data_IF_555747050876
#
_entry.id   IF_555747050876
#
_cell.length_a   1.000
_cell.length_b   1.000
_cell.length_c   1.000
_cell.angle_alpha   90.00
_cell.angle_beta   90.00
_cell.angle_gamma   90.00
#
_symmetry.space_group_name_H-M   'P 1'
#
loop_
_entity.id
_entity.type
_entity.pdbx_description
1 polymer ?
#
# COMPACT_ATOMS: atom_id res chain seq x y z
N UNK A 1 3.45 -49.55 -7.68
CA UNK A 1 2.22 -48.84 -7.44
C UNK A 1 2.33 -47.32 -7.06
N UNK A 2 1.76 -46.51 -7.99
CA UNK A 2 1.52 -45.32 -7.83
C UNK A 2 0.03 -44.98 -7.08
N UNK A 3 0.16 -44.54 -5.74
CA UNK A 3 -1.17 -44.43 -5.04
C UNK A 3 -1.70 -42.58 -5.89
N UNK A 4 -2.97 -43.33 -6.75
CA UNK A 4 -3.59 -42.28 -7.28
C UNK A 4 -4.86 -41.38 -6.16
N UNK A 5 -4.23 -40.73 -6.07
CA UNK A 5 -4.87 -39.71 -5.02
C UNK A 5 -6.17 -39.27 -5.27
N UNK A 6 -6.90 -39.29 -4.82
CA UNK A 6 -8.40 -38.88 -5.87
C UNK A 6 -8.20 -37.77 -4.77
N UNK A 7 -8.38 -36.14 -5.99
CA UNK A 7 -8.68 -35.27 -5.19
C UNK A 7 -10.23 -34.63 -5.49
N UNK A 8 -11.15 -34.54 -5.75
CA UNK A 8 -12.20 -33.78 -5.89
C UNK A 8 -12.33 -32.15 -6.19
N UNK A 9 -12.33 -32.33 -7.56
CA UNK A 9 -12.34 -30.72 -8.53
C UNK A 9 -13.16 -29.94 -7.64
N UNK A 10 -14.08 -30.51 -7.09
CA UNK A 10 -14.88 -29.01 -6.41
C UNK A 10 -14.38 -28.31 -4.56
N UNK A 11 -13.23 -28.93 -4.45
CA UNK A 11 -13.13 -28.41 -3.35
C UNK A 11 -11.58 -27.38 -3.46
N UNK A 12 -11.38 -26.99 -4.64
CA UNK A 12 -10.37 -25.79 -4.95
C UNK A 12 -11.23 -24.40 -5.08
N UNK A 13 -10.92 -24.11 -3.74
CA UNK A 13 -11.34 -22.46 -3.75
C UNK A 13 -10.53 -21.86 -5.20
N UNK A 14 -11.13 -21.46 -6.36
CA UNK A 14 -11.00 -21.10 -7.56
C UNK A 14 -10.97 -19.47 -7.22
N UNK A 15 -9.36 -18.58 -7.50
CA UNK A 15 -9.11 -17.26 -7.46
C UNK A 15 -9.59 -16.78 -8.63
N UNK A 16 -11.11 -15.69 -8.41
CA UNK A 16 -11.65 -14.91 -9.03
C UNK A 16 -10.97 -13.88 -9.88
N UNK A 17 -10.80 -13.40 -11.09
CA UNK A 17 -10.22 -12.43 -11.78
C UNK A 17 -10.66 -11.60 -11.49
N UNK A 18 -10.13 -10.32 -10.95
CA UNK A 18 -10.56 -8.90 -11.40
C UNK A 18 -10.29 -7.80 -12.65
N UNK A 19 -11.18 -6.93 -12.96
CA UNK A 19 -10.80 -5.98 -13.69
C UNK A 19 -9.15 -5.68 -13.54
N UNK A 20 -8.59 -5.66 -14.87
CA UNK A 20 -6.97 -4.70 -14.27
C UNK A 20 -7.05 -3.49 -15.95
N UNK A 21 -6.90 -2.53 -14.98
CA UNK A 21 -5.54 -1.49 -15.86
C UNK A 21 -4.43 -1.85 -16.15
N UNK A 22 -3.53 -0.99 -16.66
CA UNK A 22 -2.06 -0.77 -16.73
C UNK A 22 -1.55 -0.23 -15.67
N UNK A 23 -2.27 0.87 -15.27
CA UNK A 23 -1.89 1.48 -14.11
C UNK A 23 -2.89 2.42 -13.17
N UNK A 24 -2.73 1.86 -11.87
CA UNK A 24 -2.98 2.68 -11.12
C UNK A 24 -2.37 3.68 -10.25
N UNK A 25 -3.01 5.15 -10.55
CA UNK A 25 -1.53 6.11 -9.97
C UNK A 25 -2.31 7.01 -8.71
N UNK A 26 -2.21 7.18 -7.77
CA UNK A 26 -2.56 7.56 -6.83
C UNK A 26 -1.95 9.00 -6.69
N UNK A 27 -2.70 10.05 -6.85
CA UNK A 27 -2.93 11.22 -6.76
C UNK A 27 -3.02 12.01 -5.77
N UNK A 28 -1.86 11.55 -5.14
CA UNK A 28 -1.03 12.00 -3.52
C UNK A 28 -1.29 10.99 -1.91
N UNK A 29 -0.76 11.12 -1.33
CA UNK A 29 -0.83 10.62 0.08
C UNK A 29 -0.47 11.69 0.95
N UNK A 30 -2.03 12.12 1.73
CA UNK A 30 -2.02 13.46 2.63
C UNK A 30 -2.38 12.76 3.87
N UNK A 31 -1.69 13.74 4.37
CA UNK A 31 -1.78 13.51 6.41
C UNK A 31 -2.42 14.45 6.65
N UNK A 32 -3.07 14.03 7.94
CA UNK A 32 -3.75 15.16 8.41
C UNK A 32 -3.87 16.58 8.57
N UNK A 33 -2.62 17.01 8.66
CA UNK A 33 -1.77 18.09 8.67
C UNK A 33 -2.22 19.13 7.93
N UNK A 34 -2.12 18.29 6.39
CA UNK A 34 -2.61 18.78 5.55
C UNK A 34 -3.90 19.33 4.98
N UNK A 35 -4.84 18.96 5.67
CA UNK A 35 -5.98 19.24 5.39
C UNK A 35 -6.66 20.23 6.36
N UNK A 36 -5.75 20.32 7.44
CA UNK A 36 -6.00 21.19 8.12
C UNK A 36 -5.50 23.05 8.23
N UNK A 37 -4.66 22.87 7.07
CA UNK A 37 -4.00 23.89 6.12
C UNK A 37 -4.96 24.97 5.69
N UNK A 38 -6.14 23.59 4.95
CA UNK A 38 -7.49 24.56 4.11
C UNK A 38 -7.20 24.12 2.90
N UNK A 39 -7.99 24.83 1.92
CA UNK A 39 -8.05 24.59 0.84
C UNK A 39 -7.18 25.11 -0.47
N UNK A 40 -6.62 26.32 0.40
CA UNK A 40 -5.68 26.51 -0.77
C UNK A 40 -4.09 26.01 -0.38
N UNK A 41 -3.81 25.38 0.57
CA UNK A 41 -2.32 24.20 0.73
C UNK A 41 -2.79 23.25 -0.41
N UNK A 42 -3.83 22.63 -0.13
CA UNK A 42 -4.39 21.21 -1.20
C UNK A 42 -4.48 22.01 -2.32
N UNK A 43 -4.86 22.98 -2.78
CA UNK A 43 -4.65 23.41 -4.26
C UNK A 43 -3.06 23.39 -4.81
N UNK A 44 -2.15 24.19 -3.99
CA UNK A 44 -0.72 24.11 -4.50
C UNK A 44 0.01 22.60 -4.23
N UNK A 45 -0.62 21.94 -3.85
CA UNK A 45 -0.70 20.38 -3.47
C UNK A 45 -0.99 20.03 -4.47
N UNK A 46 -1.69 19.78 -5.08
CA UNK A 46 -2.70 19.45 -6.52
C UNK A 46 -1.57 19.84 -7.53
N UNK A 47 -1.30 21.52 -7.89
CA UNK A 47 -0.92 21.63 -8.82
C UNK A 47 0.31 21.18 -9.35
N UNK A 48 1.17 20.63 -7.54
CA UNK A 48 2.65 20.26 -7.87
C UNK A 48 2.17 18.70 -8.64
N UNK A 49 1.54 18.17 -7.87
CA UNK A 49 1.00 16.53 -8.33
C UNK A 49 0.65 16.55 -9.80
N UNK A 50 0.18 17.94 -10.51
CA UNK A 50 -0.38 17.44 -11.72
C UNK A 50 0.65 17.44 -12.52
N UNK A 51 1.84 17.96 -12.19
CA UNK A 51 3.33 18.02 -12.87
C UNK A 51 3.53 16.66 -13.51
N UNK A 52 3.84 15.80 -12.06
CA UNK A 52 4.60 14.63 -11.91
C UNK A 52 3.33 13.54 -12.30
N UNK A 53 1.90 13.54 -12.21
CA UNK A 53 0.85 12.45 -12.64
C UNK A 53 0.88 12.79 -14.46
N UNK A 54 1.15 13.91 -15.09
CA UNK A 54 1.57 14.01 -16.46
C UNK A 54 2.76 13.69 -16.87
N UNK A 55 3.61 13.66 -16.16
CA UNK A 55 4.97 12.80 -16.34
C UNK A 55 5.02 11.28 -16.55
N UNK A 56 4.14 10.74 -15.31
CA UNK A 56 3.68 9.31 -15.35
C UNK A 56 3.22 8.94 -16.55
N UNK A 57 1.79 9.48 -16.40
CA UNK A 57 1.22 9.38 -17.64
C UNK A 57 1.55 9.18 -19.36
N UNK A 58 3.05 9.95 -19.54
CA UNK A 58 4.39 10.29 -20.54
C UNK A 58 4.90 8.79 -20.28
N UNK A 59 5.24 8.44 -19.35
CA UNK A 59 5.83 7.33 -19.13
C UNK A 59 5.19 5.80 -19.58
N UNK A 60 3.83 5.94 -18.97
CA UNK A 60 2.60 4.80 -19.69
C UNK A 60 2.90 4.69 -20.85
N UNK A 61 2.31 5.97 -21.67
CA UNK A 61 2.11 6.01 -22.66
C UNK A 61 3.32 5.42 -24.04
N UNK A 62 4.65 5.60 -23.45
CA UNK A 62 6.00 4.67 -24.43
C UNK A 62 5.77 3.17 -24.17
N UNK A 63 5.23 3.17 -23.21
CA UNK A 63 4.76 1.31 -23.14
C UNK A 63 3.36 0.87 -23.91
N UNK A 64 2.84 1.43 -24.15
CA UNK A 64 1.62 1.11 -24.85
C UNK A 64 0.63 2.55 -25.36
N UNK A 65 -0.18 2.39 -26.65
CA UNK A 65 -0.35 3.66 -27.52
C UNK A 65 -1.65 4.19 -26.54
N UNK A 66 -2.61 3.23 -25.76
CA UNK A 66 -3.57 3.38 -25.06
C UNK A 66 -3.58 2.78 -23.85
N UNK A 67 -2.91 3.78 -22.94
CA UNK A 67 -2.37 3.18 -21.52
C UNK A 67 -4.03 3.33 -21.04
N UNK A 68 -4.44 2.28 -20.25
CA UNK A 68 -5.96 2.17 -19.12
C UNK A 68 -5.43 2.75 -18.41
N UNK A 69 -5.34 4.01 -17.65
CA UNK A 69 -4.68 4.49 -16.69
C UNK A 69 -6.35 4.59 -15.55
N UNK A 70 -5.95 4.52 -14.05
CA UNK A 70 -6.88 5.27 -13.17
C UNK A 70 -6.77 5.70 -12.41
N UNK A 71 -7.34 6.97 -11.83
CA UNK A 71 -6.60 7.53 -10.84
C UNK A 71 -7.45 7.46 -9.28
N UNK A 72 -6.45 7.19 -8.33
CA UNK A 72 -7.37 7.33 -7.24
C UNK A 72 -6.76 8.20 -5.91
N UNK A 73 -7.51 8.22 -5.05
CA UNK A 73 -7.12 9.21 -3.85
C UNK A 73 -7.80 8.29 -2.57
N UNK A 74 -6.65 8.15 -1.57
CA UNK A 74 -6.96 7.40 -0.04
C UNK A 74 -7.44 8.46 0.69
N UNK A 75 -8.07 8.30 1.52
CA UNK A 75 -8.31 9.45 2.43
C UNK A 75 -8.24 8.85 3.94
N UNK A 76 -7.34 9.02 4.45
CA UNK A 76 -6.97 8.72 6.44
C UNK A 76 -8.41 8.82 6.97
N UNK A 77 -8.94 8.30 7.49
CA UNK A 77 -10.18 7.67 8.23
C UNK A 77 -10.02 6.94 9.36
N UNK A 78 -8.76 6.47 9.26
CA UNK A 78 -8.54 5.39 10.30
C UNK A 78 -7.70 6.05 11.66
N UNK A 79 -6.92 6.69 11.29
CA UNK A 79 -5.77 7.42 12.86
C UNK A 79 -6.78 8.93 13.23
N UNK A 80 -7.20 9.57 12.21
CA UNK A 80 -8.13 10.58 12.53
C UNK A 80 -9.43 11.17 12.20
N UNK A 81 -10.66 11.13 12.44
CA UNK A 81 -11.86 11.79 11.90
C UNK A 81 -12.55 13.01 11.87
N UNK A 82 -11.44 14.04 12.29
CA UNK A 82 -11.36 15.71 12.39
C UNK A 82 -12.65 16.20 11.33
N UNK A 83 -13.57 15.75 10.37
CA UNK A 83 -14.33 15.87 9.86
C UNK A 83 -15.17 15.11 8.99
N UNK A 84 -16.43 15.55 8.36
CA UNK A 84 -17.22 14.23 7.57
C UNK A 84 -16.90 14.02 6.09
N UNK A 85 -17.06 13.16 5.44
CA UNK A 85 -16.81 12.87 4.12
C UNK A 85 -17.87 14.11 3.62
N UNK A 86 -18.80 14.48 3.79
CA UNK A 86 -19.51 15.83 3.18
C UNK A 86 -18.91 16.76 3.30
N UNK A 87 -17.68 17.37 3.38
CA UNK A 87 -17.34 18.35 3.78
C UNK A 87 -15.87 17.85 3.50
N UNK A 88 -15.24 17.30 3.24
CA UNK A 88 -13.77 16.71 3.17
C UNK A 88 -13.76 16.74 1.49
N UNK A 89 -14.64 15.41 0.78
CA UNK A 89 -14.52 14.54 0.20
C UNK A 89 -14.93 15.85 -1.05
N UNK A 90 -15.52 16.49 -1.12
CA UNK A 90 -15.99 18.33 -2.10
C UNK A 90 -15.05 18.85 -2.17
N UNK A 91 -14.04 19.27 -0.94
CA UNK A 91 -12.90 20.22 -0.93
C UNK A 91 -12.03 19.35 -1.58
N UNK A 92 -11.70 18.03 -1.60
CA UNK A 92 -10.73 17.68 -2.17
C UNK A 92 -10.56 17.75 -3.72
N UNK A 93 -12.47 17.21 -4.60
CA UNK A 93 -12.40 16.98 -5.46
C UNK A 93 -12.19 18.05 -6.52
N UNK A 94 -12.81 19.29 -5.74
CA UNK A 94 -12.67 20.97 -6.31
C UNK A 94 -11.45 21.15 -6.37
N UNK A 95 -10.32 20.96 -5.73
CA UNK A 95 -9.17 21.95 -5.48
C UNK A 95 -8.15 20.80 -6.76
N UNK A 96 -8.53 18.90 -6.70
CA UNK A 96 -7.92 18.46 -7.81
C UNK A 96 -8.46 19.10 -9.18
N UNK A 97 -9.84 19.38 -9.37
CA UNK A 97 -10.15 19.68 -10.50
C UNK A 97 -9.61 21.28 -11.10
N UNK A 98 -9.33 22.03 -10.31
CA UNK A 98 -9.15 22.96 -10.27
C UNK A 98 -7.58 22.93 -10.20
N UNK A 99 -6.61 21.94 -10.56
CA UNK A 99 -5.59 21.55 -10.30
C UNK A 99 -5.25 20.66 -12.07
N UNK A 100 -6.67 20.52 -12.71
CA UNK A 100 -6.83 20.04 -13.69
C UNK A 100 -6.39 18.28 -13.51
N UNK A 101 -6.67 17.76 -12.80
CA UNK A 101 -6.78 16.43 -11.90
C UNK A 101 -8.23 15.81 -11.64
N UNK A 102 -8.03 14.69 -12.16
CA UNK A 102 -9.34 13.79 -11.79
C UNK A 102 -9.09 12.58 -11.31
N UNK A 103 -10.09 12.59 -9.83
CA UNK A 103 -9.86 11.01 -8.83
C UNK A 103 -10.95 10.52 -9.27
N UNK A 104 -10.82 8.90 -9.78
CA UNK A 104 -11.80 7.98 -10.90
C UNK A 104 -11.83 7.24 -9.41
N UNK A 105 -11.27 7.24 -8.61
CA UNK A 105 -11.43 6.04 -7.32
C UNK A 105 -11.38 6.69 -6.07
N UNK A 106 -11.95 6.84 -5.18
CA UNK A 106 -12.02 7.24 -3.57
C UNK A 106 -11.81 6.08 -3.11
N UNK A 107 -10.63 6.17 -2.01
CA UNK A 107 -10.71 5.05 -0.88
C UNK A 107 -10.72 5.78 0.76
N UNK A 108 -11.23 4.78 1.59
CA UNK A 108 -10.81 5.12 3.00
C UNK A 108 -9.67 4.16 3.60
N UNK A 109 -8.49 4.55 4.08
CA UNK A 109 -7.74 4.11 4.80
C UNK A 109 -8.00 3.00 5.85
N UNK A 110 -9.06 3.50 6.17
CA UNK A 110 -9.51 1.97 7.71
C UNK A 110 -10.39 0.97 7.16
N UNK A 111 -10.48 1.60 5.22
CA UNK A 111 -10.67 0.05 4.41
C UNK A 111 -9.46 -0.76 4.40
N UNK A 112 -8.35 -0.49 4.25
CA UNK A 112 -7.37 -1.87 4.27
C UNK A 112 -7.35 -2.33 5.81
N UNK A 113 -7.69 -1.77 6.55
CA UNK A 113 -8.00 -2.01 8.27
C UNK A 113 -8.75 -3.51 7.86
N UNK A 114 -10.32 -3.28 7.62
CA UNK A 114 -11.42 -3.66 7.28
C UNK A 114 -12.04 -3.40 6.42
N UNK A 115 -12.69 -4.20 5.65
CA UNK A 115 -13.49 -3.96 4.66
C UNK A 115 -15.11 -4.93 4.54
N UNK A 116 -15.93 -4.93 4.08
CA UNK A 116 -17.53 -5.62 4.21
C UNK A 116 -16.81 -6.52 4.91
N UNK A 117 -16.93 -6.49 6.47
CA UNK A 117 -16.57 -7.29 7.28
C UNK A 117 -15.27 -8.34 7.03
N UNK A 118 -14.77 -7.84 6.41
CA UNK A 118 -13.39 -8.93 6.26
C UNK A 118 -12.26 -8.41 6.50
N UNK A 119 -11.87 -8.72 8.05
CA UNK A 119 -10.38 -8.07 8.06
C UNK A 119 -9.02 -8.47 7.49
N UNK A 120 -8.63 -7.17 6.93
CA UNK A 120 -7.74 -7.63 5.79
C UNK A 120 -6.70 -7.41 6.01
N UNK A 121 -6.34 -6.66 6.85
CA UNK A 121 -4.91 -6.28 7.74
C UNK A 121 -4.53 -7.87 7.89
N UNK A 122 -5.23 -8.30 8.97
CA UNK A 122 -5.28 -9.51 9.73
C UNK A 122 -4.66 -10.01 8.43
N UNK A 123 -5.45 -10.45 7.35
CA UNK A 123 -5.68 -11.23 6.46
C UNK A 123 -4.24 -11.60 5.76
N UNK A 124 -3.63 -10.34 5.49
CA UNK A 124 -2.05 -9.85 5.06
C UNK A 124 -0.88 -10.04 5.97
N UNK A 125 -1.17 -9.63 7.67
CA UNK A 125 -0.29 -10.41 8.64
C UNK A 125 0.06 -11.69 8.28
N UNK A 126 -1.15 -12.39 8.76
CA UNK A 126 -0.99 -14.12 8.18
C UNK A 126 -0.21 -14.47 7.07
N UNK A 127 -0.23 -13.40 5.78
CA UNK A 127 0.51 -14.38 5.01
C UNK A 127 1.93 -13.87 5.11
N UNK A 128 2.55 -13.41 5.60
CA UNK A 128 4.04 -12.87 6.43
C UNK A 128 4.85 -13.56 6.28
N UNK A 129 5.75 -13.82 5.35
CA UNK A 129 7.02 -14.56 5.38
C UNK A 129 7.81 -14.09 5.56
N UNK A 130 8.75 -14.55 7.13
CA UNK A 130 9.69 -13.45 7.52
C UNK A 130 10.83 -14.07 6.48
N UNK A 131 12.08 -13.02 6.58
CA UNK A 131 13.09 -13.19 5.80
C UNK A 131 14.33 -13.85 7.45
N UNK A 132 14.43 -14.97 7.60
CA UNK A 132 15.23 -15.24 8.57
C UNK A 132 16.86 -15.47 8.28
N UNK A 133 17.81 -15.05 8.58
CA UNK A 133 19.31 -15.30 8.66
C UNK A 133 19.32 -16.44 8.63
N UNK A 134 20.18 -17.06 7.52
CA UNK A 134 21.16 -18.44 7.24
C UNK A 134 21.30 -18.92 8.48
N UNK A 135 20.93 -20.23 8.60
CA UNK A 135 21.41 -21.01 10.25
C UNK A 135 20.99 -19.76 11.26
N UNK A 136 19.47 -19.32 11.56
CA UNK A 136 19.10 -18.73 12.60
C UNK A 136 18.00 -19.98 13.02
N UNK A 137 17.63 -19.66 14.35
CA UNK A 137 17.19 -20.50 15.07
C UNK A 137 15.91 -19.73 15.74
N UNK A 138 15.53 -18.69 15.08
CA UNK A 138 14.44 -18.24 15.37
C UNK A 138 14.22 -17.52 16.85
N UNK A 139 15.72 -16.84 17.22
CA UNK A 139 16.05 -15.91 18.74
C UNK A 139 14.97 -14.69 18.50
N UNK A 140 14.15 -14.40 17.33
CA UNK A 140 13.17 -13.44 17.33
C UNK A 140 11.68 -14.01 17.65
N UNK A 141 10.91 -13.81 18.58
CA UNK A 141 9.61 -14.44 18.47
C UNK A 141 9.12 -13.73 17.14
N UNK A 142 7.97 -14.64 16.58
CA UNK A 142 7.60 -13.97 14.90
C UNK A 142 7.01 -13.02 15.33
N UNK A 143 6.80 -12.48 13.90
CA UNK A 143 5.95 -11.19 13.80
C UNK A 143 4.54 -11.01 14.08
N UNK A 144 4.01 -12.21 14.37
CA UNK A 144 2.43 -12.64 14.67
C UNK A 144 2.08 -12.22 16.05
N UNK A 145 3.22 -12.28 16.65
CA UNK A 145 3.46 -11.88 18.50
C UNK A 145 4.07 -10.47 18.93
N UNK A 146 4.93 -9.77 17.99
CA UNK A 146 5.37 -9.07 18.27
C UNK A 146 5.22 -7.61 17.42
N UNK A 147 4.31 -7.85 16.44
CA UNK A 147 4.11 -6.75 15.56
C UNK A 147 5.55 -5.94 14.92
N UNK A 148 6.29 -6.65 14.93
CA UNK A 148 7.83 -5.86 14.57
C UNK A 148 7.96 -6.97 13.13
N UNK A 149 8.01 -6.68 11.91
CA UNK A 149 9.13 -6.79 10.78
C UNK A 149 10.60 -6.69 10.25
N UNK A 150 11.56 -7.90 9.95
CA UNK A 150 12.42 -7.03 9.98
C UNK A 150 13.05 -7.74 8.60
N UNK A 151 13.93 -7.15 8.02
CA UNK A 151 15.12 -7.36 6.70
C UNK A 151 16.46 -8.69 6.96
N UNK A 152 16.37 -8.95 8.02
CA UNK A 152 17.62 -9.01 8.82
C UNK A 152 17.92 -9.45 9.87
N UNK A 153 19.48 -9.49 10.54
CA UNK A 153 19.80 -9.61 12.00
C UNK A 153 20.04 -8.20 12.33
N UNK A 154 19.30 -7.61 13.44
CA UNK A 154 20.24 -6.40 14.06
C UNK A 154 21.75 -6.63 14.87
N UNK A 155 22.39 -6.19 15.09
CA UNK A 155 23.54 -6.23 16.14
C UNK A 155 23.01 -6.92 17.09
N UNK A 156 23.66 -7.68 17.54
CA UNK A 156 23.43 -8.61 18.78
C UNK A 156 23.35 -7.23 20.35
N UNK A 157 22.34 -7.26 20.99
CA UNK A 157 22.27 -6.81 22.03
C UNK A 157 23.32 -7.71 22.81
N UNK A 158 24.50 -7.19 23.50
CA UNK A 158 25.23 -7.51 24.15
C UNK A 158 24.30 -8.06 25.57
N UNK A 159 23.88 -9.74 25.60
CA UNK A 159 22.82 -10.25 26.75
C UNK A 159 24.18 -10.53 27.63
N UNK A 160 25.03 -9.76 28.66
CA UNK A 160 25.51 -10.38 29.89
C UNK A 160 25.64 -12.04 30.22
N UNK A 161 25.81 -12.82 29.46
CA UNK A 161 25.89 -13.56 30.24
C UNK A 161 27.29 -14.18 31.28
N UNK A 162 27.07 -14.36 32.61
CA UNK A 162 27.82 -14.21 33.50
C UNK A 162 29.19 -14.57 33.34
N UNK A 163 29.24 -15.92 32.35
CA UNK A 163 30.27 -16.69 32.03
C UNK A 163 30.73 -16.78 30.52
N UNK A 164 30.36 -15.59 29.83
CA UNK A 164 29.92 -15.31 28.43
C UNK A 164 31.38 -14.73 27.83
N UNK A 165 31.98 -15.14 26.93
CA UNK A 165 33.08 -14.28 26.43
C UNK A 165 32.43 -13.21 25.94
N UNK A 166 32.94 -11.63 25.87
CA UNK A 166 32.70 -10.58 25.21
C UNK A 166 32.33 -10.36 23.76
N UNK A 167 31.26 -10.52 23.28
CA UNK A 167 31.29 -10.46 21.98
C UNK A 167 31.43 -9.20 21.45
N UNK A 168 32.25 -8.91 20.83
CA UNK A 168 32.53 -7.20 20.29
C UNK A 168 31.08 -7.07 19.49
N UNK A 169 31.14 -5.47 19.36
CA UNK A 169 30.33 -5.03 18.42
C UNK A 169 30.17 -5.76 16.82
N UNK A 170 29.01 -6.18 16.35
CA UNK A 170 28.59 -6.37 15.38
C UNK A 170 27.56 -5.64 14.48
N UNK A 171 27.78 -5.61 13.05
CA UNK A 171 26.90 -4.33 12.61
C UNK A 171 25.73 -5.43 12.15
N UNK A 172 24.40 -4.72 11.94
CA UNK A 172 23.48 -5.12 11.44
C UNK A 172 23.37 -5.69 9.98
N UNK A 173 22.86 -6.93 9.60
CA UNK A 173 22.81 -7.32 8.54
C UNK A 173 21.21 -7.83 7.53
N UNK A 174 21.34 -6.73 6.88
CA UNK A 174 20.24 -7.66 5.83
C UNK A 174 20.52 -8.78 5.08
N UNK A 175 19.56 -9.76 5.42
CA UNK A 175 19.66 -10.79 4.56
C UNK A 175 20.02 -11.24 3.23
N UNK A 176 19.02 -10.38 2.53
CA UNK A 176 19.09 -10.36 0.81
C UNK A 176 20.27 -9.22 0.26
N UNK A 177 20.96 -8.42 1.18
CA UNK A 177 22.30 -7.26 0.99
C UNK A 177 23.42 -8.24 0.19
N UNK A 178 23.84 -7.41 -1.01
CA UNK A 178 24.39 -7.59 -2.20
C UNK A 178 26.06 -7.41 -1.74
N UNK A 179 26.23 -5.54 -1.35
CA UNK A 179 27.41 -5.18 -1.37
C UNK A 179 27.42 -4.38 -0.40
N UNK A 180 25.93 -3.92 0.14
CA UNK A 180 26.09 -2.87 1.46
C UNK A 180 24.66 -3.87 2.26
N UNK A 181 24.55 -3.24 3.33
CA UNK A 181 23.34 -3.70 4.33
C UNK A 181 22.99 -2.39 4.44
N UNK A 182 21.09 -2.50 4.48
CA UNK A 182 20.41 -1.37 4.87
C UNK A 182 19.18 -2.37 5.85
N UNK A 183 19.31 -2.52 6.88
CA UNK A 183 18.69 -2.69 7.92
C UNK A 183 17.62 -2.01 8.67
N UNK A 184 16.06 -2.64 8.63
CA UNK A 184 15.06 -1.97 8.70
C UNK A 184 14.32 -2.91 9.99
N UNK A 185 13.83 -2.53 10.99
CA UNK A 185 12.96 -2.83 11.84
C UNK A 185 11.39 -1.95 11.47
N UNK A 186 10.49 -2.51 11.20
CA UNK A 186 9.03 -2.15 10.92
C UNK A 186 7.91 -2.75 11.81
N UNK A 187 7.70 -1.44 12.44
CA UNK A 187 6.43 -1.71 13.49
C UNK A 187 4.99 -1.86 12.33
N UNK A 188 4.49 -3.12 12.22
CA UNK A 188 3.27 -3.29 11.53
C UNK A 188 2.28 -2.85 12.37
N UNK A 189 2.29 -3.22 13.44
CA UNK A 189 1.05 -3.04 14.89
C UNK A 189 1.41 -2.68 15.83
N UNK A 190 0.49 -1.98 17.04
CA UNK A 190 0.73 -1.96 18.61
C UNK A 190 -0.61 -2.77 18.78
N UNK A 191 -0.52 -2.88 20.61
CA UNK A 191 -1.29 -3.24 20.97
C UNK A 191 -1.61 -2.08 22.18
N UNK A 192 -2.48 -1.78 22.41
CA UNK A 192 -2.60 -0.37 23.74
C UNK A 192 -3.83 -0.79 23.92
N UNK A 193 -4.57 -1.20 25.21
CA UNK A 193 -5.59 -1.91 26.12
C UNK A 193 -6.52 -2.96 25.46
N UNK A 194 -5.43 -4.52 25.19
CA UNK A 194 -6.29 -4.81 23.83
C UNK A 194 -6.64 -4.63 23.07
N UNK A 195 -6.58 -3.48 22.71
CA UNK A 195 -6.78 -2.42 20.89
C UNK A 195 -5.48 -2.51 20.48
N UNK A 196 -5.66 -3.67 18.87
CA UNK A 196 -4.67 -3.57 17.69
C UNK A 196 -4.69 -2.14 16.80
N UNK A 197 -3.97 -1.65 16.53
CA UNK A 197 -3.34 -0.45 15.98
C UNK A 197 -2.39 -0.84 15.08
N UNK A 198 -2.87 -0.52 13.70
CA UNK A 198 -2.03 -1.25 12.62
C UNK A 198 -1.22 0.27 12.18
N UNK A 199 -0.41 -0.12 11.42
CA UNK A 199 0.76 0.79 11.28
C UNK A 199 0.15 1.79 10.01
N UNK A 200 0.77 3.00 9.45
CA UNK A 200 0.42 3.38 8.19
C UNK A 200 0.93 2.70 7.18
N UNK A 201 2.58 2.17 7.44
CA UNK A 201 3.09 1.32 6.58
C UNK A 201 2.34 0.36 5.74
N UNK A 202 1.88 -0.32 7.07
CA UNK A 202 1.30 -1.82 6.90
C UNK A 202 -0.13 -1.80 6.17
N UNK A 203 -0.82 -0.44 6.37
CA UNK A 203 -2.40 -0.61 5.41
C UNK A 203 -1.87 -0.08 4.39
N UNK A 204 -1.04 0.80 4.40
CA UNK A 204 -0.21 1.43 2.97
C UNK A 204 0.48 -0.06 1.75
N UNK A 205 0.67 -1.18 2.70
CA UNK A 205 1.05 -2.26 1.87
C UNK A 205 -0.22 -3.19 1.69
N UNK A 206 -1.01 -3.10 2.32
CA UNK A 206 -2.54 -3.82 2.26
C UNK A 206 -3.43 -2.97 0.54
N UNK A 207 -3.03 -1.50 0.85
CA UNK A 207 -3.60 -0.64 -0.04
C UNK A 207 -2.88 -1.15 -1.02
N UNK A 208 -1.63 -1.10 -1.81
CA UNK A 208 -0.90 -1.51 -2.68
C UNK A 208 -1.49 -3.08 -3.54
N UNK A 209 -1.54 -3.76 -2.67
CA UNK A 209 -1.57 -5.31 -3.20
C UNK A 209 -3.36 -5.24 -3.50
N UNK A 210 -3.75 -4.49 -2.80
CA UNK A 210 -5.65 -4.30 -3.24
C UNK A 210 -5.85 -3.69 -4.91
N UNK A 211 -4.92 -2.58 -5.05
CA UNK A 211 -4.72 -1.59 -6.22
C UNK A 211 -3.71 -2.47 -7.22
N UNK A 212 -2.80 -3.68 -6.76
CA UNK A 212 -2.72 -4.53 -7.82
C UNK A 212 -3.42 -5.81 -8.38
N UNK A 213 -4.44 -5.71 -7.43
CA UNK A 213 -5.69 -6.71 -7.42
C UNK A 213 -5.08 -8.17 -6.98
N UNK A 214 -4.24 -8.23 -6.39
CA UNK A 214 -3.57 -9.21 -5.69
C UNK A 214 -4.50 -9.73 -4.60
N UNK A 215 -5.10 -8.53 -3.27
CA UNK A 215 -5.91 -9.49 -2.29
C UNK A 215 -6.86 -10.35 -2.51
N UNK A 216 -6.97 -11.29 -2.02
CA UNK A 216 -8.35 -11.89 -2.01
C UNK A 216 -8.69 -12.54 -0.62
N UNK A 217 -10.01 -12.46 -0.52
CA UNK A 217 -10.04 -13.27 0.62
C UNK A 217 -11.24 -14.70 0.49
N UNK A 218 -10.03 -16.04 0.23
CA UNK A 218 -11.04 -17.10 -0.02
C UNK A 218 -11.29 -17.04 -1.40
N UNK A 219 -10.25 -16.69 -2.26
CA UNK A 219 -10.35 -16.83 -3.67
C UNK A 219 -11.51 -15.59 -4.46
N UNK A 220 -11.92 -15.22 -3.50
CA UNK A 220 -12.69 -14.23 -3.75
C UNK A 220 -12.05 -12.42 -4.06
N UNK A 221 -12.49 -11.46 -4.76
CA UNK A 221 -11.98 -10.42 -5.10
C UNK A 221 -12.75 -9.51 -3.36
N UNK A 222 -11.71 -8.53 -3.24
CA UNK A 222 -12.01 -7.62 -1.92
C UNK A 222 -11.55 -6.34 -2.20
N UNK A 223 -12.76 -5.40 -1.63
CA UNK A 223 -12.32 -3.90 -2.03
C UNK A 223 -12.94 -3.66 -3.04
N UNK A 224 -14.09 -4.26 -3.96
CA UNK A 224 -14.82 -4.06 -4.66
C UNK A 224 -15.42 -2.10 -4.90
N UNK A 225 -14.77 -1.73 -6.11
CA UNK A 225 -15.21 -0.18 -5.96
C UNK A 225 -16.95 -0.19 -6.27
N UNK A 226 -17.60 0.89 -5.49
CA UNK A 226 -19.38 0.47 -5.56
C UNK A 226 -19.34 2.06 -6.28
N UNK A 227 -20.47 2.25 -6.83
CA UNK A 227 -20.48 3.62 -7.95
C UNK A 227 -21.27 4.71 -7.14
N UNK A 228 -20.33 5.59 -7.07
CA UNK A 228 -21.30 6.89 -6.75
C UNK A 228 -21.85 7.40 -7.08
N UNK A 229 -23.75 7.40 -6.55
CA UNK A 229 -24.98 7.28 -7.29
C UNK A 229 -25.68 8.44 -6.35
N UNK A 230 -24.88 9.12 -5.33
CA UNK A 230 -25.44 10.05 -4.63
C UNK A 230 -24.96 11.58 -4.92
N UNK A 231 -26.19 12.76 -4.78
CA UNK A 231 -25.86 14.22 -5.28
C UNK A 231 -24.64 14.39 -4.00
N UNK A 232 -24.94 14.06 -2.58
CA UNK A 232 -24.17 14.57 -1.93
C UNK A 232 -23.60 13.27 -0.87
N UNK A 233 -22.32 13.83 -0.29
CA UNK A 233 -21.56 12.90 0.78
C UNK A 233 -21.88 12.55 1.98
N UNK A 234 -21.94 11.07 2.61
CA UNK A 234 -22.25 11.56 3.97
C UNK A 234 -21.43 11.65 4.99
N UNK A 235 -22.30 12.08 6.25
CA UNK A 235 -22.02 12.89 7.86
C UNK A 235 -21.14 12.11 7.93
N UNK A 236 -21.17 10.69 8.20
CA UNK A 236 -20.84 9.85 8.67
C UNK A 236 -19.80 8.96 7.70
N UNK A 237 -18.32 8.60 8.04
CA UNK A 237 -17.56 7.87 7.47
C UNK A 237 -17.77 6.66 7.41
N UNK A 238 -18.70 5.32 8.70
CA UNK A 238 -18.96 4.13 8.08
C UNK A 238 -20.34 4.27 7.36
N UNK A 239 -20.50 5.44 7.16
CA UNK A 239 -21.41 5.44 6.01
C UNK A 239 -21.01 5.17 4.16
N UNK A 240 -19.96 5.92 3.77
CA UNK A 240 -19.18 5.64 2.73
C UNK A 240 -18.79 4.34 2.44
N UNK A 241 -18.71 4.06 1.14
CA UNK A 241 -18.08 2.44 0.62
C UNK A 241 -16.83 2.71 0.74
N UNK A 242 -16.43 1.54 1.35
CA UNK A 242 -14.74 1.41 1.38
C UNK A 242 -14.08 1.79 0.34
N UNK A 243 -14.44 1.57 -0.97
CA UNK A 243 -13.67 1.79 -2.12
C UNK A 243 -15.09 2.42 -2.81
N UNK A 244 -15.06 4.03 -3.18
CA UNK A 244 -16.09 4.49 -4.14
C UNK A 244 -15.32 4.71 -5.93
N UNK A 245 -16.14 4.74 -6.83
CA UNK A 245 -15.49 5.15 -7.83
C UNK A 245 -17.08 6.53 -8.17
N UNK A 246 -16.03 7.11 -8.54
CA UNK A 246 -16.69 9.00 -8.76
C UNK A 246 -16.90 9.28 -9.93
N UNK A 247 -16.29 8.49 -11.46
CA UNK A 247 -16.26 8.56 -12.60
C UNK A 247 -16.94 7.71 -12.91
N UNK A 248 -17.22 8.12 -14.64
CA UNK A 248 -17.80 6.61 -15.66
C UNK A 248 -16.71 6.15 -16.03
N UNK A 249 -15.54 6.21 -15.81
CA UNK A 249 -14.13 5.60 -16.18
C UNK A 249 -14.36 4.16 -16.90
N UNK A 250 -13.77 4.34 -17.78
CA UNK A 250 -13.64 2.47 -18.07
C UNK A 250 -12.03 1.87 -17.59
N UNK A 251 -11.29 2.62 -16.94
CA UNK A 251 -10.10 2.06 -16.09
C UNK A 251 -10.28 1.47 -14.95
N UNK A 252 -10.07 -0.10 -14.36
CA UNK A 252 -10.57 -0.29 -13.32
C UNK A 252 -9.24 0.11 -12.87
N UNK A 253 -9.94 0.19 -11.25
CA UNK A 253 -8.96 0.45 -10.03
C UNK A 253 -7.77 -0.50 -9.40
N UNK A 254 -8.13 -1.56 -9.73
CA UNK A 254 -7.00 -2.70 -10.31
C UNK A 254 -6.32 -2.86 -11.51
N UNK A 255 -4.89 -2.85 -11.13
CA UNK A 255 -4.18 -2.49 -12.07
C UNK A 255 -2.69 -3.59 -12.08
N UNK A 256 -1.99 -3.71 -13.49
CA UNK A 256 -0.67 -4.38 -13.69
C UNK A 256 0.41 -4.09 -12.54
N UNK A 257 0.86 -2.28 -12.51
CA UNK A 257 1.25 -1.04 -11.72
C UNK A 257 0.60 -0.42 -10.94
N UNK A 258 1.52 -0.04 -10.08
CA UNK A 258 1.17 1.40 -9.25
C UNK A 258 1.98 1.92 -9.58
N UNK A 259 1.36 3.17 -9.01
CA UNK A 259 2.32 4.79 -8.62
C UNK A 259 1.28 5.39 -7.96
N UNK A 260 2.11 5.85 -6.85
CA UNK A 260 1.61 6.94 -5.90
C UNK A 260 3.07 8.37 -6.02
N UNK A 261 2.16 9.30 -5.66
CA UNK A 261 3.02 10.82 -5.88
C UNK A 261 2.68 11.15 -4.38
N UNK A 262 3.84 11.31 -3.61
CA UNK A 262 3.69 12.00 -2.23
C UNK A 262 5.00 12.67 -2.28
N UNK A 263 5.24 13.82 -1.21
CA UNK A 263 6.12 14.26 -0.46
C UNK A 263 7.34 13.66 -0.34
N UNK A 264 8.34 14.05 -0.34
CA UNK A 264 9.56 13.10 0.18
C UNK A 264 9.68 12.69 1.57
N UNK A 265 8.78 13.77 2.55
CA UNK A 265 8.51 13.12 4.14
C UNK A 265 8.16 11.71 3.84
N UNK A 266 7.44 10.73 2.81
CA UNK A 266 7.05 9.80 2.80
C UNK A 266 7.97 8.42 2.83
N UNK A 267 9.35 9.11 2.29
CA UNK A 267 10.27 7.87 2.17
C UNK A 267 10.08 6.45 3.19
N UNK A 268 10.65 7.10 4.10
CA UNK A 268 10.90 6.05 5.32
C UNK A 268 9.32 5.06 5.38
N UNK A 269 8.34 5.73 5.36
CA UNK A 269 7.19 5.06 5.25
C UNK A 269 6.92 4.34 3.80
N UNK A 270 7.66 4.65 2.54
CA UNK A 270 7.02 3.61 1.88
C UNK A 270 8.24 2.20 1.45
N UNK A 271 9.52 2.69 2.17
CA UNK A 271 11.14 1.72 2.21
C UNK A 271 10.44 0.60 3.01
N UNK A 272 9.29 0.88 4.02
CA UNK A 272 8.93 0.19 5.27
C UNK A 272 7.54 -0.66 4.48
N UNK A 273 6.64 0.26 3.56
CA UNK A 273 6.03 -0.79 2.33
C UNK A 273 6.70 -2.01 1.62
N UNK A 274 7.86 -1.81 0.73
CA UNK A 274 8.49 -2.39 0.01
C UNK A 274 8.53 -3.68 0.86
N UNK A 275 9.28 -3.28 1.93
CA UNK A 275 9.55 -4.57 2.44
C UNK A 275 8.68 -5.19 3.14
N UNK A 276 7.74 -4.62 3.06
CA UNK A 276 6.24 -5.57 3.76
C UNK A 276 5.64 -6.35 2.41
N UNK A 277 5.63 -5.91 1.46
CA UNK A 277 5.32 -6.24 0.09
C UNK A 277 5.71 -7.24 -0.56
N UNK A 278 7.61 -7.13 -0.02
CA UNK A 278 8.44 -8.47 -0.41
C UNK A 278 8.53 -9.38 0.38
N UNK A 279 7.56 -9.38 1.40
CA UNK A 279 7.69 -9.95 2.74
C UNK A 279 6.31 -11.00 2.55
N UNK A 280 5.21 -10.16 2.16
CA UNK A 280 3.84 -10.58 1.87
C UNK A 280 4.07 -12.07 0.70
N UNK A 281 3.26 -13.06 1.19
CA UNK A 281 2.67 -13.99 0.25
C UNK A 281 1.67 -13.33 -0.60
N UNK A 282 1.48 -14.09 -1.66
CA UNK A 282 0.46 -13.46 -2.33
C UNK A 282 -0.11 -14.79 -3.24
N UNK A 283 -1.51 -14.32 -3.17
CA UNK A 283 -2.48 -15.53 -3.66
C UNK A 283 -1.79 -15.76 -5.40
N UNK A 284 -1.65 -17.22 -5.37
CA UNK A 284 -0.91 -17.41 -6.61
C UNK A 284 -1.43 -17.42 -7.96
N UNK A 285 -3.11 -17.54 -7.59
CA UNK A 285 -4.10 -17.69 -8.83
C UNK A 285 -4.03 -15.98 -9.26
N UNK A 286 -3.92 -15.37 -8.58
CA UNK A 286 -3.55 -13.98 -8.66
C UNK A 286 -2.54 -13.16 -9.25
N UNK A 287 -1.41 -14.17 -9.58
CA UNK A 287 0.03 -13.69 -9.84
C UNK A 287 -0.18 -13.96 -10.91
N UNK A 288 -0.55 -15.43 -11.25
CA UNK A 288 -0.56 -15.87 -12.66
C UNK A 288 -1.34 -15.31 -13.35
N UNK A 289 -2.76 -14.72 -12.75
CA UNK A 289 -3.58 -14.09 -14.05
C UNK A 289 -3.43 -12.82 -14.31
N UNK A 290 -2.43 -11.75 -13.46
CA UNK A 290 -1.63 -10.46 -13.61
C UNK A 290 -0.86 -10.59 -14.57
N UNK A 291 0.32 -12.01 -14.29
CA UNK A 291 1.56 -12.16 -15.01
C UNK A 291 1.06 -12.20 -16.54
N UNK A 292 0.37 -13.27 -16.90
CA UNK A 292 -0.42 -13.77 -18.20
C UNK A 292 -0.92 -12.67 -18.76
N UNK A 293 -1.92 -12.19 -18.65
CA UNK A 293 -2.88 -10.81 -18.86
C UNK A 293 -1.95 -9.49 -19.40
N UNK A 294 -1.30 -8.80 -18.51
CA UNK A 294 0.27 -8.17 -18.97
C UNK A 294 1.24 -8.80 -20.15
N UNK A 295 1.12 -9.65 -19.82
CA UNK A 295 2.22 -10.50 -20.79
C UNK A 295 1.68 -10.31 -22.57
N UNK A 296 0.33 -10.61 -22.22
CA UNK A 296 -0.76 -10.96 -23.39
C UNK A 296 -1.35 -9.60 -23.97
N UNK A 297 -0.99 -8.61 -23.14
CA UNK A 297 -1.04 -7.02 -23.68
C UNK A 297 0.02 -6.23 -24.26
N UNK A 298 1.43 -7.11 -23.72
CA UNK A 298 2.79 -6.34 -24.21
C UNK A 298 3.05 -5.69 -23.00
N UNK A 299 2.86 -5.79 -21.58
CA UNK A 299 2.94 -4.84 -21.10
C UNK A 299 3.50 -5.67 -19.53
N UNK A 300 4.62 -6.62 -19.32
CA UNK A 300 4.76 -7.71 -18.75
C UNK A 300 5.51 -7.01 -17.50
N UNK A 301 5.55 -7.76 -16.00
CA UNK A 301 5.49 -6.84 -14.67
C UNK A 301 6.38 -8.10 -14.71
N UNK A 302 7.27 -7.27 -12.89
CA UNK A 302 8.58 -8.36 -12.52
C UNK A 302 7.87 -8.70 -11.70
N UNK A 303 7.98 -10.25 -11.34
CA UNK A 303 7.89 -11.11 -10.56
C UNK A 303 7.70 -10.83 -8.96
N UNK A 304 8.58 -9.78 -8.37
CA UNK A 304 8.26 -9.30 -7.47
C UNK A 304 7.42 -8.48 -7.34
N UNK A 305 6.46 -8.60 -6.59
CA UNK A 305 5.46 -7.63 -6.12
C UNK A 305 5.52 -6.64 -5.30
N UNK A 306 6.96 -5.94 -5.14
CA UNK A 306 7.26 -4.61 -4.18
C UNK A 306 7.70 -3.80 -5.75
N UNK A 307 8.10 -4.46 -6.79
CA UNK A 307 8.50 -4.28 -8.38
C UNK A 307 7.77 -3.32 -9.01
N UNK A 308 6.62 -3.97 -8.62
CA UNK A 308 5.02 -4.05 -9.22
C UNK A 308 4.39 -2.14 -8.90
N UNK A 309 5.06 -1.56 -6.98
CA UNK A 309 4.85 -0.40 -6.91
C UNK A 309 5.66 0.61 -6.67
N UNK A 310 5.31 1.29 -7.63
CA UNK A 310 6.56 2.90 -7.94
C UNK A 310 6.10 4.28 -7.42
N UNK A 311 7.16 5.27 -7.13
CA UNK A 311 6.76 6.31 -6.07
C UNK A 311 7.27 7.12 -6.82
N UNK A 312 6.74 8.16 -6.83
CA UNK A 312 7.50 10.11 -7.23
C UNK A 312 7.46 10.12 -6.29
N UNK A 313 8.49 10.95 -5.48
CA UNK A 313 8.57 11.97 -4.27
C UNK A 313 9.30 13.12 -4.87
N UNK A 314 8.29 14.15 -4.47
CA UNK A 314 8.59 15.52 -4.72
C UNK A 314 9.11 16.19 -3.67
N UNK A 315 9.27 17.69 -3.62
CA UNK A 315 9.83 18.37 -2.58
C UNK A 315 7.89 18.97 -2.83
N UNK A 316 7.27 18.93 -1.09
CA UNK A 316 6.37 19.57 -0.62
C UNK A 316 6.49 21.34 -1.03
N UNK A 317 5.47 21.91 -1.57
CA UNK A 317 5.47 22.91 -2.13
C UNK A 317 5.64 24.00 -0.52
N UNK A 318 6.43 24.45 -0.47
CA UNK A 318 7.29 25.21 0.42
C UNK A 318 5.94 26.20 1.60
N UNK A 319 5.95 25.90 2.84
CA UNK A 319 6.46 27.57 3.65
C UNK A 319 7.62 27.01 3.34
N UNK A 320 8.86 27.97 2.73
CA UNK A 320 10.18 27.93 3.22
C UNK A 320 10.60 28.41 4.18
N UNK A 321 11.10 27.29 5.50
CA UNK A 321 11.92 27.45 6.69
C UNK A 321 11.56 28.71 6.99
N UNK A 322 11.01 28.76 8.56
CA UNK A 322 10.88 30.00 8.88
C UNK A 322 12.13 28.57 10.07
N UNK A 323 13.34 29.68 9.96
CA UNK A 323 14.54 29.07 11.20
C UNK A 323 13.84 29.01 12.24
N UNK A 324 13.84 28.36 13.50
CA UNK A 324 13.36 28.55 14.52
C UNK A 324 14.42 29.67 15.55
N UNK A 325 14.00 30.94 15.86
CA UNK A 325 14.98 31.74 16.28
C UNK A 325 15.26 31.29 17.46
N UNK A 326 16.96 31.00 17.68
CA UNK A 326 17.04 30.60 19.27
C UNK A 326 16.73 30.92 20.30
#
# INVERSE_FOLDING_TARGET
>A
MSEAVFQETTAELRTQSVPLSHLSLELGHLYMEDFEAGPKRLGEHFAEVRVWADAVRASAARRSKRPRISTCFLIDDYFTRFSTPAELIPMVLKEAERAGLVIDYLARESACAVADRIELAESVMHRLVESPPPGSYGSRPPVSQTGWLANGQRTPSTSRSALGAVKGWEPPQETAARNHSVFMDVELWSEKDGKRLWSCPFLAAVWQLARLGLLRHLGEPVLEAKDWQGEDFPHDWDRLPPLVRLTDTKAAFSAYRTCTLMPNRFLAVEDAVRLILDQTDVDAGALQQVAKRSADEGMAVPAAVAQRATYVFYEEPGDSSRPEET
#
